data_IF_324068556861
#
_entry.id   IF_324068556861
#
_cell.length_a   1.000
_cell.length_b   1.000
_cell.length_c   1.000
_cell.angle_alpha   90.00
_cell.angle_beta   90.00
_cell.angle_gamma   90.00
#
_symmetry.space_group_name_H-M   'P 1'
#
loop_
_entity.id
_entity.type
_entity.pdbx_description
1 polymer ?
#
# COMPACT_ATOMS: atom_id res chain seq x y z
N UNK A 1 -14.70 16.23 -64.78
CA UNK A 1 -13.83 16.19 -65.77
C UNK A 1 -12.67 15.01 -65.25
N UNK A 2 -12.34 14.62 -65.87
CA UNK A 2 -11.60 13.42 -65.97
C UNK A 2 -11.56 12.70 -64.65
N UNK A 3 -11.84 11.42 -64.89
CA UNK A 3 -11.15 10.02 -64.92
C UNK A 3 -9.97 9.69 -65.57
N UNK A 4 -9.24 8.65 -64.43
CA UNK A 4 -8.51 7.70 -65.75
C UNK A 4 -8.26 6.54 -64.67
N UNK A 5 -8.88 5.51 -65.27
CA UNK A 5 -8.82 4.28 -64.71
C UNK A 5 -6.74 3.67 -64.69
N UNK A 6 -6.41 2.65 -64.23
CA UNK A 6 -5.45 1.46 -64.96
C UNK A 6 -5.86 0.24 -64.32
N UNK A 7 -6.21 -0.48 -64.94
CA UNK A 7 -6.38 -1.81 -64.93
C UNK A 7 -5.01 -2.76 -65.18
N UNK A 8 -5.10 -4.08 -64.21
CA UNK A 8 -4.51 -5.42 -64.25
C UNK A 8 -3.20 -5.80 -65.40
N UNK A 9 -2.67 -6.83 -64.39
CA UNK A 9 -1.78 -7.58 -65.38
C UNK A 9 -1.52 -9.09 -64.45
N UNK A 10 -2.22 -10.16 -64.48
CA UNK A 10 -2.22 -11.41 -64.11
C UNK A 10 -0.68 -11.83 -64.22
N UNK A 11 -0.22 -12.81 -63.30
CA UNK A 11 1.11 -13.64 -63.26
C UNK A 11 1.15 -14.65 -62.86
N UNK A 12 0.09 -15.82 -63.02
CA UNK A 12 0.55 -17.17 -62.65
C UNK A 12 2.16 -18.13 -63.04
N UNK A 13 2.42 -18.04 -61.90
CA UNK A 13 3.42 -18.80 -62.05
C UNK A 13 3.59 -20.21 -60.99
N UNK A 14 3.00 -21.64 -61.67
CA UNK A 14 2.68 -22.90 -60.97
C UNK A 14 4.71 -23.57 -61.06
N UNK A 15 4.99 -23.29 -59.88
CA UNK A 15 6.33 -24.27 -58.99
C UNK A 15 5.93 -25.65 -58.56
N UNK A 16 5.69 -26.97 -58.98
CA UNK A 16 5.72 -27.71 -58.50
C UNK A 16 7.12 -28.17 -57.82
N UNK A 17 6.59 -28.57 -56.44
CA UNK A 17 7.80 -29.09 -55.14
C UNK A 17 7.55 -30.37 -55.37
N UNK A 18 8.20 -31.20 -55.28
CA UNK A 18 8.49 -32.99 -55.46
C UNK A 18 7.81 -32.97 -53.70
N UNK A 19 7.21 -33.84 -53.39
CA UNK A 19 7.11 -34.21 -51.36
C UNK A 19 7.84 -35.52 -51.58
N UNK A 20 8.82 -35.46 -50.74
CA UNK A 20 10.31 -36.33 -50.28
C UNK A 20 8.89 -36.68 -49.19
N UNK A 21 8.53 -37.83 -48.79
CA UNK A 21 7.66 -38.25 -47.59
C UNK A 21 8.70 -38.62 -46.82
N UNK A 22 9.46 -38.16 -45.49
CA UNK A 22 9.47 -38.97 -43.85
C UNK A 22 8.52 -39.08 -43.33
N UNK A 23 8.32 -40.96 -43.39
CA UNK A 23 7.79 -41.51 -42.34
C UNK A 23 8.20 -40.84 -40.84
N UNK A 24 7.32 -40.52 -40.19
CA UNK A 24 7.39 -40.40 -38.72
C UNK A 24 7.61 -42.07 -37.71
N UNK A 25 8.83 -41.74 -37.31
CA UNK A 25 9.51 -42.84 -36.44
C UNK A 25 7.97 -43.03 -34.96
N UNK A 26 7.45 -44.01 -35.18
CA UNK A 26 6.67 -44.19 -33.72
C UNK A 26 7.77 -45.40 -32.59
N UNK A 27 7.96 -44.14 -31.39
CA UNK A 27 8.74 -44.36 -30.58
C UNK A 27 7.77 -44.98 -29.07
N UNK A 28 7.95 -46.99 -29.09
CA UNK A 28 6.60 -46.81 -27.98
C UNK A 28 6.52 -46.48 -26.53
N UNK A 29 5.57 -45.83 -26.00
CA UNK A 29 5.27 -44.86 -25.04
C UNK A 29 5.61 -45.70 -24.01
N UNK A 30 6.03 -46.28 -23.41
CA UNK A 30 6.31 -46.91 -22.35
C UNK A 30 5.71 -46.37 -21.10
N UNK A 31 4.28 -46.63 -20.65
CA UNK A 31 3.30 -46.32 -19.55
C UNK A 31 4.27 -46.99 -18.36
N UNK A 32 4.62 -46.84 -17.75
CA UNK A 32 5.58 -46.94 -15.84
C UNK A 32 4.50 -46.12 -15.45
N UNK A 33 3.32 -46.22 -14.28
CA UNK A 33 2.97 -45.58 -13.46
C UNK A 33 3.89 -44.64 -12.79
N UNK A 34 3.94 -43.23 -12.70
CA UNK A 34 4.72 -42.42 -12.06
C UNK A 34 4.57 -42.41 -11.06
N UNK A 35 6.06 -42.90 -10.45
CA UNK A 35 6.21 -42.59 -9.10
C UNK A 35 6.46 -40.95 -9.23
N UNK A 36 5.50 -40.19 -7.97
CA UNK A 36 5.47 -38.54 -8.09
C UNK A 36 7.35 -38.60 -7.15
N UNK A 37 7.79 -38.25 -8.15
CA UNK A 37 9.37 -38.03 -7.39
C UNK A 37 9.26 -36.57 -6.88
N UNK A 38 9.25 -37.12 -5.52
CA UNK A 38 9.19 -35.68 -3.97
C UNK A 38 10.65 -35.10 -4.75
N UNK A 39 10.76 -33.86 -4.86
CA UNK A 39 12.20 -33.28 -5.36
C UNK A 39 12.51 -32.79 -3.68
N UNK A 40 13.11 -33.40 -3.44
CA UNK A 40 13.56 -32.53 -1.75
C UNK A 40 13.75 -31.14 -1.94
N UNK A 41 13.07 -31.00 -1.63
CA UNK A 41 13.07 -28.92 -1.07
C UNK A 41 14.37 -28.85 -0.85
N UNK A 42 15.81 -28.64 -1.94
CA UNK A 42 16.69 -28.27 -1.53
C UNK A 42 17.05 -27.34 -0.05
N UNK A 43 17.62 -28.05 1.12
CA UNK A 43 17.79 -27.00 2.38
C UNK A 43 18.85 -25.81 1.59
N UNK A 44 18.72 -24.62 2.35
CA UNK A 44 19.43 -23.68 2.22
C UNK A 44 20.56 -23.53 3.22
N UNK A 45 21.56 -23.65 2.89
CA UNK A 45 22.72 -23.50 3.60
C UNK A 45 22.71 -22.74 4.64
N UNK A 46 22.91 -23.31 5.86
CA UNK A 46 22.41 -21.89 7.07
C UNK A 46 21.17 -22.46 7.82
N UNK A 47 19.80 -22.98 7.27
CA UNK A 47 18.50 -23.34 7.84
C UNK A 47 18.60 -24.86 7.82
N UNK A 48 19.20 -25.29 8.88
CA UNK A 48 19.49 -26.65 9.29
C UNK A 48 19.74 -26.81 10.68
N UNK A 49 19.45 -25.88 11.98
CA UNK A 49 19.85 -25.79 12.82
C UNK A 49 18.60 -25.84 13.57
N UNK A 50 18.13 -26.13 14.56
CA UNK A 50 17.77 -26.61 15.35
C UNK A 50 16.44 -25.26 15.59
N UNK A 51 15.46 -25.02 15.51
CA UNK A 51 14.14 -23.82 15.63
C UNK A 51 14.42 -23.72 16.64
N UNK A 52 14.28 -22.14 17.16
CA UNK A 52 14.15 -21.23 17.89
C UNK A 52 12.96 -21.47 18.83
N UNK A 53 12.70 -21.03 20.07
CA UNK A 53 11.15 -20.92 20.49
C UNK A 53 10.28 -19.74 19.94
N UNK A 54 8.74 -20.26 20.39
CA UNK A 54 7.72 -18.65 19.58
C UNK A 54 7.94 -18.00 20.60
N UNK A 55 7.81 -16.72 19.90
CA UNK A 55 7.69 -15.43 20.48
C UNK A 55 6.37 -15.00 20.53
N UNK A 56 6.15 -14.35 21.85
CA UNK A 56 4.80 -13.84 22.00
C UNK A 56 5.01 -12.23 21.85
N UNK A 57 3.94 -11.39 21.37
CA UNK A 57 3.65 -9.82 20.98
C UNK A 57 2.46 -9.75 22.05
N UNK A 58 2.10 -8.70 22.09
CA UNK A 58 0.66 -8.19 22.26
C UNK A 58 -0.47 -8.80 21.84
N UNK A 59 -0.17 -8.97 20.54
CA UNK A 59 -1.12 -9.13 19.56
C UNK A 59 -1.55 -10.16 19.08
N UNK A 60 0.05 -10.98 18.68
CA UNK A 60 0.22 -12.21 18.29
C UNK A 60 1.21 -13.21 18.81
N UNK A 61 1.40 -14.28 18.01
CA UNK A 61 2.40 -15.21 18.50
C UNK A 61 3.53 -15.35 16.98
N UNK A 62 4.50 -15.70 17.47
CA UNK A 62 5.53 -15.80 15.71
C UNK A 62 5.39 -17.09 16.25
N UNK A 63 5.50 -17.68 15.41
CA UNK A 63 6.27 -18.93 15.20
C UNK A 63 7.38 -19.27 14.22
N UNK A 64 8.74 -19.96 14.80
CA UNK A 64 9.69 -20.44 14.18
C UNK A 64 9.22 -21.44 13.14
N UNK A 65 9.65 -20.76 11.54
CA UNK A 65 9.96 -21.48 10.61
C UNK A 65 10.71 -21.77 9.66
N UNK A 66 11.01 -22.61 8.95
CA UNK A 66 12.26 -22.93 7.50
C UNK A 66 12.21 -21.17 6.75
N UNK A 67 13.07 -21.15 6.19
CA UNK A 67 13.24 -20.47 4.80
C UNK A 67 12.57 -21.02 3.43
N UNK A 68 12.84 -22.34 3.72
CA UNK A 68 12.18 -22.90 2.50
C UNK A 68 10.27 -22.80 2.72
N UNK A 69 9.80 -22.94 3.77
CA UNK A 69 8.41 -22.59 4.03
C UNK A 69 7.25 -21.39 3.37
N UNK A 70 8.76 -20.54 3.65
CA UNK A 70 8.17 -19.33 3.01
C UNK A 70 7.60 -19.34 1.42
N UNK A 71 6.87 -19.17 1.09
CA UNK A 71 6.34 -19.33 -0.32
C UNK A 71 6.79 -18.05 -1.67
N UNK A 72 7.60 -18.77 -2.22
CA UNK A 72 8.18 -17.84 -3.15
C UNK A 72 9.64 -17.09 -3.03
N UNK A 73 9.95 -17.55 -1.75
CA UNK A 73 11.48 -17.27 -1.03
C UNK A 73 12.75 -16.69 -2.09
N UNK A 74 12.53 -17.30 -3.55
CA UNK A 74 13.73 -17.04 -4.63
C UNK A 74 13.64 -16.14 -5.55
N UNK A 75 12.14 -15.65 -5.85
CA UNK A 75 11.91 -15.51 -6.55
C UNK A 75 11.88 -13.72 -6.80
N UNK A 76 11.64 -13.03 -5.48
CA UNK A 76 11.22 -11.73 -5.15
C UNK A 76 13.08 -11.02 -5.18
N UNK A 77 13.08 -9.98 -6.08
CA UNK A 77 14.13 -8.56 -6.52
C UNK A 77 14.07 -7.91 -5.16
N UNK A 78 15.27 -8.48 -4.58
CA UNK A 78 15.60 -7.96 -2.86
C UNK A 78 16.33 -6.30 -2.60
N UNK A 79 16.52 -6.02 -3.65
CA UNK A 79 16.92 -4.87 -4.25
C UNK A 79 16.11 -3.49 -3.65
N UNK A 80 14.50 -3.78 -4.58
CA UNK A 80 13.76 -2.91 -4.32
C UNK A 80 13.39 -2.91 -2.47
N UNK A 81 12.83 -3.92 -2.03
CA UNK A 81 12.80 -4.31 -0.40
C UNK A 81 14.09 -3.79 0.12
N UNK A 82 15.39 -3.46 -0.80
CA UNK A 82 16.85 -2.80 0.27
C UNK A 82 16.51 -1.70 0.66
N UNK A 83 15.92 -0.64 -0.11
CA UNK A 83 15.43 0.61 -0.37
C UNK A 83 14.74 1.29 1.01
N UNK A 84 13.95 0.64 1.07
CA UNK A 84 13.00 0.35 1.92
C UNK A 84 13.34 0.59 3.57
N UNK A 85 14.73 -0.84 3.30
CA UNK A 85 15.54 -1.13 4.54
C UNK A 85 16.41 0.20 4.89
N UNK A 86 16.84 0.67 3.63
CA UNK A 86 17.93 1.98 4.01
C UNK A 86 17.35 2.96 4.69
N UNK A 87 15.87 3.49 3.76
CA UNK A 87 14.99 4.12 4.72
C UNK A 87 14.82 3.72 6.22
N UNK A 88 14.57 2.39 7.10
CA UNK A 88 14.29 1.83 8.21
C UNK A 88 15.54 2.66 8.75
N UNK A 89 16.62 2.17 8.82
CA UNK A 89 17.81 2.40 9.17
C UNK A 89 18.44 3.92 9.18
N UNK A 90 17.47 4.60 8.76
CA UNK A 90 17.25 6.15 8.87
C UNK A 90 16.86 6.15 10.32
N UNK A 91 15.74 5.60 11.22
CA UNK A 91 15.57 5.47 12.63
C UNK A 91 15.62 4.40 12.81
N UNK A 92 15.99 3.15 12.72
CA UNK A 92 16.37 1.79 13.29
C UNK A 92 15.62 1.96 15.48
N UNK A 93 15.04 0.82 14.75
CA UNK A 93 14.40 0.56 16.28
C UNK A 93 15.61 -0.30 16.98
N UNK A 94 16.07 -0.41 18.30
CA UNK A 94 16.83 -0.76 18.53
C UNK A 94 17.39 -2.07 18.45
N UNK A 95 16.55 -3.46 18.32
CA UNK A 95 16.88 -4.70 17.49
C UNK A 95 17.47 -4.52 15.95
N UNK A 96 17.20 -3.79 15.14
CA UNK A 96 18.06 -3.64 14.06
C UNK A 96 18.66 -2.76 13.79
N UNK A 97 18.90 -1.82 15.06
CA UNK A 97 20.41 -0.93 14.89
C UNK A 97 21.51 -1.48 14.86
N UNK A 98 21.89 -2.49 14.95
CA UNK A 98 22.78 -3.19 14.89
C UNK A 98 23.50 -4.11 13.20
N UNK A 99 22.15 -3.44 12.88
CA UNK A 99 22.29 -4.54 11.38
C UNK A 99 22.47 -3.61 10.31
N UNK A 100 22.18 -2.36 10.66
CA UNK A 100 22.09 -1.06 9.47
C UNK A 100 23.17 -1.06 9.19
N UNK A 101 24.60 -0.95 9.33
CA UNK A 101 25.86 -0.73 8.69
C UNK A 101 26.19 -2.32 7.64
N UNK A 102 25.48 -3.24 8.18
CA UNK A 102 25.75 -4.39 7.07
C UNK A 102 24.46 -4.32 5.84
N UNK A 103 23.65 -3.88 6.68
CA UNK A 103 22.76 -3.21 5.55
C UNK A 103 22.91 -2.39 4.55
N UNK A 104 23.49 -1.38 4.80
CA UNK A 104 24.39 0.05 4.17
C UNK A 104 25.24 -0.84 3.03
N UNK A 105 26.07 -1.55 3.58
CA UNK A 105 27.29 -2.04 2.86
C UNK A 105 26.39 -3.05 1.66
N UNK A 106 25.48 -3.97 2.14
CA UNK A 106 25.03 -4.56 0.72
C UNK A 106 23.87 -3.74 0.07
N UNK A 107 24.11 -2.43 -0.19
CA UNK A 107 22.84 -2.18 -0.83
C UNK A 107 23.38 -1.92 -2.18
N UNK A 108 24.36 -2.62 -2.31
CA UNK A 108 25.09 -2.58 -4.26
C UNK A 108 25.24 -4.07 -4.27
N UNK A 109 24.87 -4.83 -3.39
CA UNK A 109 25.29 -6.50 -3.80
C UNK A 109 24.23 -6.69 -4.20
N UNK A 110 24.52 -7.86 -5.24
CA UNK A 110 23.04 -8.53 -5.63
C UNK A 110 22.65 -9.34 -4.47
N UNK A 111 21.17 -9.94 -5.53
CA UNK A 111 20.04 -10.61 -5.11
C UNK A 111 20.43 -11.95 -4.22
N UNK A 112 21.56 -12.33 -4.63
CA UNK A 112 21.72 -13.91 -4.11
C UNK A 112 23.00 -14.01 -2.95
N UNK A 113 23.36 -12.13 -2.69
CA UNK A 113 24.41 -12.03 -1.84
C UNK A 113 23.26 -11.34 -0.37
N UNK A 114 22.38 -10.52 -0.94
CA UNK A 114 21.18 -10.26 0.18
C UNK A 114 20.44 -11.48 0.64
N UNK A 115 20.14 -12.42 -0.31
CA UNK A 115 19.27 -13.39 -0.09
C UNK A 115 20.86 -13.72 1.60
N UNK A 116 21.73 -14.68 1.22
CA UNK A 116 22.84 -15.15 1.95
C UNK A 116 22.74 -14.77 3.08
N UNK A 117 22.67 -13.20 3.35
CA UNK A 117 23.01 -12.16 4.60
C UNK A 117 21.29 -12.81 5.41
N UNK A 118 20.07 -12.56 4.41
CA UNK A 118 18.84 -12.78 5.54
C UNK A 118 19.21 -13.66 6.00
N UNK A 119 19.55 -15.38 5.29
CA UNK A 119 19.51 -16.51 5.75
C UNK A 119 20.56 -16.44 6.63
N UNK A 120 21.52 -16.01 6.87
CA UNK A 120 22.94 -15.90 7.86
C UNK A 120 22.30 -15.09 9.04
N UNK A 121 21.82 -13.77 9.24
CA UNK A 121 21.56 -12.93 9.91
C UNK A 121 19.84 -13.00 10.80
N UNK A 122 18.86 -13.69 9.82
CA UNK A 122 17.44 -13.54 10.55
C UNK A 122 17.20 -14.69 10.45
N UNK A 123 15.92 -15.02 11.38
CA UNK A 123 14.73 -16.18 11.73
C UNK A 123 13.54 -15.50 11.04
N UNK A 124 13.23 -16.68 10.30
CA UNK A 124 11.68 -16.21 9.65
C UNK A 124 11.19 -17.05 11.00
N UNK A 125 9.59 -15.98 10.94
CA UNK A 125 9.17 -16.40 11.87
C UNK A 125 7.31 -16.11 11.50
N UNK A 126 6.46 -17.14 11.53
CA UNK A 126 5.04 -17.26 10.98
C UNK A 126 4.15 -16.48 11.92
N UNK A 127 3.58 -15.14 11.40
CA UNK A 127 2.63 -14.10 12.56
C UNK A 127 1.39 -15.39 12.63
N UNK A 128 0.82 -15.71 13.95
CA UNK A 128 -0.50 -16.07 14.28
C UNK A 128 -0.95 -15.43 14.97
N UNK A 129 -2.36 -15.21 15.20
CA UNK A 129 -3.26 -14.59 16.04
C UNK A 129 -3.29 -15.51 16.74
N UNK A 130 -3.05 -14.76 18.33
CA UNK A 130 -3.33 -15.29 19.61
C UNK A 130 -4.41 -16.31 19.87
N UNK A 131 -5.49 -16.64 19.71
CA UNK A 131 -6.31 -17.41 19.39
C UNK A 131 -6.55 -18.82 18.63
N UNK A 132 -5.15 -18.58 17.61
CA UNK A 132 -5.08 -19.35 16.09
C UNK A 132 -4.83 -18.92 15.23
N UNK A 133 -4.12 -19.19 13.99
CA UNK A 133 -4.94 -18.95 12.66
C UNK A 133 -3.82 -17.78 12.28
N UNK A 134 -2.96 -17.94 10.93
CA UNK A 134 -2.29 -17.87 10.73
C UNK A 134 -2.63 -16.73 8.88
N UNK A 135 -3.94 -16.35 8.85
CA UNK A 135 -4.62 -16.07 7.91
C UNK A 135 -4.96 -14.57 8.23
N UNK A 136 -4.68 -13.66 7.59
CA UNK A 136 -5.48 -12.46 7.94
C UNK A 136 -5.76 -11.57 6.73
N UNK A 137 -5.28 -10.57 6.57
CA UNK A 137 -6.59 -9.43 5.88
C UNK A 137 -5.18 -8.39 5.33
N UNK A 138 -5.01 -8.32 3.45
CA UNK A 138 -4.23 -7.14 3.23
C UNK A 138 -5.51 -6.04 2.64
N UNK A 139 -4.90 -4.72 2.79
CA UNK A 139 -5.63 -4.06 1.92
C UNK A 139 -4.97 -3.45 1.25
N UNK A 140 -5.21 -1.86 0.68
CA UNK A 140 -4.23 -0.96 0.19
C UNK A 140 -4.21 0.54 0.70
N UNK A 141 -3.52 1.26 0.52
CA UNK A 141 -3.53 3.04 0.73
C UNK A 141 -2.25 3.14 -0.53
N UNK A 142 -2.76 4.85 -0.59
CA UNK A 142 -1.59 5.40 -1.56
C UNK A 142 -2.07 6.64 -1.13
N UNK A 143 -1.14 7.87 -1.77
CA UNK A 143 -1.33 8.94 -1.42
C UNK A 143 -2.11 9.60 -2.44
N UNK A 144 -2.92 10.08 -2.20
CA UNK A 144 -3.74 11.31 -3.69
C UNK A 144 -2.90 12.56 -4.11
N UNK A 145 -2.88 12.55 -5.40
CA UNK A 145 -2.38 13.82 -5.78
C UNK A 145 -3.57 14.74 -6.40
N UNK A 146 -3.32 15.64 -6.01
CA UNK A 146 -4.89 16.25 -5.94
C UNK A 146 -4.68 17.70 -6.43
N UNK A 147 -5.46 18.48 -6.91
CA UNK A 147 -5.25 20.15 -7.37
C UNK A 147 -6.07 21.04 -6.13
N UNK A 148 -5.44 21.62 -6.16
CA UNK A 148 -6.16 23.15 -4.98
C UNK A 148 -6.02 24.45 -4.68
N UNK A 149 -6.24 25.50 -4.53
CA UNK A 149 -6.28 26.52 -3.93
C UNK A 149 -5.58 27.32 -2.67
N UNK A 150 -5.32 27.89 -2.39
CA UNK A 150 -4.63 29.17 -1.08
C UNK A 150 -6.28 29.60 -1.32
N UNK A 151 -7.12 29.92 -1.92
CA UNK A 151 -8.16 30.75 -1.45
C UNK A 151 -9.47 29.93 -1.85
N UNK A 152 -9.99 30.23 -0.86
CA UNK A 152 -11.08 29.97 -1.04
C UNK A 152 -12.18 30.48 -2.36
N UNK A 153 -13.30 30.02 -3.08
CA UNK A 153 -13.80 30.42 -4.48
C UNK A 153 -14.96 28.93 -4.90
N UNK A 154 -15.79 29.40 -5.55
CA UNK A 154 -16.92 29.01 -5.67
C UNK A 154 -15.83 27.31 -6.73
N UNK A 155 -15.26 26.98 -6.70
CA UNK A 155 -14.30 25.86 -7.69
C UNK A 155 -13.86 25.58 -6.58
N UNK A 156 -13.02 26.14 -5.31
CA UNK A 156 -12.69 25.38 -4.30
C UNK A 156 -13.16 25.91 -3.31
N UNK A 157 -14.33 25.31 -2.58
CA UNK A 157 -14.91 25.63 -1.22
C UNK A 157 -14.29 24.63 -0.31
N UNK A 158 -14.23 23.73 -0.24
CA UNK A 158 -13.66 22.74 0.76
C UNK A 158 -12.40 23.03 1.23
N UNK A 159 -12.44 23.46 2.52
CA UNK A 159 -11.35 23.69 3.45
C UNK A 159 -10.33 22.53 3.69
N UNK A 160 -9.15 22.60 4.07
CA UNK A 160 -8.34 21.83 4.74
C UNK A 160 -7.56 21.86 5.65
N UNK A 161 -7.44 22.08 6.73
CA UNK A 161 -6.62 22.69 7.75
C UNK A 161 -5.44 22.00 8.46
N UNK A 162 -4.91 22.97 9.55
CA UNK A 162 -3.79 22.35 10.27
C UNK A 162 -4.15 21.89 11.38
N UNK A 163 -4.24 21.76 12.75
CA UNK A 163 -4.68 20.90 14.11
C UNK A 163 -5.02 22.35 14.41
N UNK A 164 -6.30 22.57 14.73
CA UNK A 164 -6.83 24.11 15.75
C UNK A 164 -5.91 23.74 16.92
N UNK A 165 -5.74 24.75 17.67
CA UNK A 165 -5.04 25.30 19.04
C UNK A 165 -6.18 24.39 20.02
N UNK A 166 -5.10 24.07 21.15
CA UNK A 166 -5.94 23.36 21.62
C UNK A 166 -5.85 21.67 21.40
N UNK A 167 -6.24 21.08 20.45
CA UNK A 167 -5.97 19.56 19.85
C UNK A 167 -6.23 18.56 20.92
N UNK A 168 -4.85 19.06 21.55
CA UNK A 168 -4.29 18.01 22.65
C UNK A 168 -5.19 18.25 23.56
N UNK A 169 -5.46 19.13 24.30
CA UNK A 169 -6.26 19.49 25.85
C UNK A 169 -7.62 18.74 25.65
N UNK A 170 -8.20 18.51 24.90
CA UNK A 170 -9.75 18.01 24.14
C UNK A 170 -9.44 16.79 23.54
N UNK A 171 -9.54 15.66 23.97
CA UNK A 171 -10.09 14.42 23.34
C UNK A 171 -10.64 13.91 23.71
N UNK A 172 -11.65 12.89 22.68
CA UNK A 172 -11.88 13.34 21.08
C UNK A 172 -12.44 14.83 21.27
N UNK A 173 -11.60 15.43 20.54
CA UNK A 173 -12.36 16.55 20.05
C UNK A 173 -13.50 16.59 18.85
N UNK A 174 -14.06 17.46 18.65
CA UNK A 174 -15.28 17.37 17.70
C UNK A 174 -15.68 16.54 16.37
N UNK A 175 -16.74 16.25 16.34
CA UNK A 175 -16.43 15.14 15.19
C UNK A 175 -17.17 15.95 13.70
N UNK A 176 -16.89 15.36 12.77
CA UNK A 176 -16.87 16.29 11.59
C UNK A 176 -18.18 16.91 11.45
N UNK A 177 -19.69 16.13 11.85
CA UNK A 177 -20.33 17.24 11.73
C UNK A 177 -20.59 18.40 12.28
N UNK A 178 -20.17 18.58 13.41
CA UNK A 178 -19.78 19.70 14.39
C UNK A 178 -18.68 21.16 13.93
N UNK A 179 -17.99 19.98 13.27
CA UNK A 179 -16.65 20.97 12.79
C UNK A 179 -17.15 21.74 11.31
N UNK A 180 -18.32 20.70 10.28
CA UNK A 180 -18.80 21.51 9.52
C UNK A 180 -19.90 22.27 9.78
N UNK A 181 -20.45 22.18 11.07
CA UNK A 181 -21.85 22.79 10.64
C UNK A 181 -22.03 23.46 12.09
N UNK A 182 -21.05 23.37 12.98
CA UNK A 182 -21.14 24.48 14.59
C UNK A 182 -20.45 25.95 13.95
N UNK A 183 -20.66 27.10 14.50
CA UNK A 183 -20.22 28.54 14.53
C UNK A 183 -19.00 28.16 14.89
N UNK A 184 -19.10 27.55 16.28
CA UNK A 184 -18.39 28.31 17.24
C UNK A 184 -16.82 27.23 17.31
N UNK A 185 -16.91 25.93 16.73
CA UNK A 185 -16.08 25.22 15.63
C UNK A 185 -15.36 25.78 14.99
N UNK A 186 -16.03 26.43 13.67
CA UNK A 186 -15.77 26.52 12.54
C UNK A 186 -14.69 28.32 12.84
N UNK A 187 -14.91 28.66 14.10
CA UNK A 187 -14.24 30.28 14.85
C UNK A 187 -12.86 29.89 14.83
N UNK A 188 -12.68 28.20 15.29
CA UNK A 188 -11.59 28.14 16.30
C UNK A 188 -11.09 27.37 15.29
N UNK A 189 -11.31 27.11 13.79
CA UNK A 189 -10.67 26.75 12.67
C UNK A 189 -10.05 27.93 11.78
N UNK A 190 -10.82 29.22 11.95
CA UNK A 190 -10.64 30.10 11.00
C UNK A 190 -8.92 30.63 11.26
N UNK A 191 -8.45 31.14 10.03
CA UNK A 191 -7.21 31.24 9.51
C UNK A 191 -6.16 29.50 10.13
N UNK A 192 -6.50 28.71 10.24
CA UNK A 192 -6.25 27.84 9.94
C UNK A 192 -6.16 26.30 8.72
N UNK A 193 -6.66 27.50 7.67
CA UNK A 193 -6.81 26.80 6.12
C UNK A 193 -5.89 26.45 6.04
N UNK A 194 -4.86 25.69 5.51
CA UNK A 194 -3.65 25.09 4.61
C UNK A 194 -3.93 25.51 3.11
N UNK A 195 -5.49 25.07 2.57
CA UNK A 195 -5.80 25.36 0.99
C UNK A 195 -7.39 24.82 0.98
N UNK A 196 -7.51 24.57 -0.06
CA UNK A 196 -9.08 24.54 -0.59
C UNK A 196 -9.23 23.78 -1.71
N UNK A 197 -9.92 22.87 -1.21
CA UNK A 197 -10.61 21.66 -2.66
C UNK A 197 -12.09 21.59 -3.26
N UNK A 198 -11.49 21.04 -4.89
CA UNK A 198 -13.30 21.23 -5.47
C UNK A 198 -14.10 19.95 -4.66
N UNK A 199 -13.68 19.46 -4.23
CA UNK A 199 -14.69 18.02 -3.85
C UNK A 199 -14.46 17.55 -2.93
N UNK A 200 -15.31 17.49 -2.15
CA UNK A 200 -15.51 16.91 -0.56
C UNK A 200 -14.98 15.49 -0.64
N UNK A 201 -15.23 15.09 -1.03
CA UNK A 201 -15.28 13.45 -0.92
C UNK A 201 -13.49 13.34 -1.25
N UNK A 202 -12.69 13.97 -2.37
CA UNK A 202 -11.45 14.32 -2.11
C UNK A 202 -10.74 14.62 -0.63
N UNK A 203 -11.71 15.70 -0.33
CA UNK A 203 -10.87 15.57 1.39
C UNK A 203 -11.38 14.59 1.89
N UNK A 204 -12.30 14.10 1.90
CA UNK A 204 -12.61 13.03 3.03
C UNK A 204 -11.34 11.87 2.37
N UNK A 205 -11.12 11.43 1.05
CA UNK A 205 -10.18 10.15 1.03
C UNK A 205 -8.50 10.81 1.02
N UNK A 206 -8.21 12.13 1.13
CA UNK A 206 -7.43 12.37 1.56
C UNK A 206 -6.79 12.29 3.37
N UNK A 207 -7.87 12.66 3.78
CA UNK A 207 -8.11 12.14 4.96
C UNK A 207 -7.86 10.87 6.12
N UNK A 208 -8.58 10.03 5.02
CA UNK A 208 -8.38 8.88 5.38
C UNK A 208 -7.33 8.03 5.17
N UNK A 209 -6.59 8.73 4.24
CA UNK A 209 -4.95 8.06 3.53
C UNK A 209 -4.06 8.66 4.10
N UNK A 210 -4.45 9.82 5.25
CA UNK A 210 -3.33 10.57 5.81
C UNK A 210 -2.44 11.63 5.50
N UNK A 211 -2.19 11.08 4.36
CA UNK A 211 -1.49 12.51 3.23
C UNK A 211 -1.74 12.71 1.76
N UNK A 212 -1.39 13.57 1.02
CA UNK A 212 -1.23 13.61 0.07
C UNK A 212 -0.37 14.56 -1.00
N UNK A 213 -0.29 14.70 -1.94
CA UNK A 213 0.72 15.57 -2.98
C UNK A 213 -0.59 16.81 -3.46
N UNK A 214 -0.01 17.79 -3.13
CA UNK A 214 -1.48 18.77 -3.54
C UNK A 214 -0.29 19.75 -4.45
N UNK A 215 -1.08 19.81 -5.74
CA UNK A 215 -0.62 21.19 -7.15
C UNK A 215 -1.67 22.46 -6.25
N UNK A 216 -1.01 23.47 -5.69
CA UNK A 216 -1.81 24.29 -5.00
C UNK A 216 -1.41 25.51 -6.26
N UNK A 217 -2.36 26.33 -6.52
CA UNK A 217 -2.96 27.75 -7.12
C UNK A 217 -2.79 28.91 -5.83
N UNK A 218 -1.76 29.86 -6.11
CA UNK A 218 -1.53 30.80 -5.26
C UNK A 218 -1.94 31.79 -5.72
N UNK A 219 -2.02 32.51 -5.26
CA UNK A 219 -2.68 34.30 -5.40
C UNK A 219 -2.51 35.09 -6.10
N UNK A 220 -1.39 34.63 -6.96
CA UNK A 220 -0.86 35.42 -7.60
C UNK A 220 -1.11 34.32 -8.75
N UNK A 221 -1.19 33.52 -9.20
CA UNK A 221 -1.71 32.38 -10.44
C UNK A 221 -0.44 31.54 -10.26
N UNK A 222 0.00 31.56 -9.88
CA UNK A 222 1.90 30.67 -9.66
C UNK A 222 1.00 29.37 -9.28
N UNK A 223 2.08 28.22 -9.25
CA UNK A 223 1.36 27.35 -8.90
C UNK A 223 3.01 25.89 -8.12
N UNK A 224 2.55 25.44 -7.10
CA UNK A 224 3.76 25.26 -5.74
C UNK A 224 3.06 23.56 -5.99
N UNK A 225 4.00 22.26 -5.96
CA UNK A 225 3.58 21.43 -5.65
C UNK A 225 4.34 20.87 -4.25
N UNK A 226 2.94 20.68 -3.16
CA UNK A 226 3.74 20.50 -1.72
C UNK A 226 3.28 18.70 -1.32
N UNK A 227 3.63 18.46 -0.27
CA UNK A 227 2.55 17.24 0.64
C UNK A 227 2.08 17.79 1.54
N UNK A 228 1.02 17.74 1.74
CA UNK A 228 0.33 17.45 2.94
C UNK A 228 0.32 16.15 3.96
N UNK A 229 0.85 16.19 5.11
CA UNK A 229 1.17 15.47 5.85
C UNK A 229 0.50 15.34 6.92
N UNK A 230 0.04 13.80 7.67
CA UNK A 230 -0.86 13.98 8.80
C UNK A 230 -0.05 14.98 9.80
N UNK A 231 -0.90 15.49 10.64
CA UNK A 231 -0.33 16.34 12.13
C UNK A 231 -0.99 15.92 13.07
N UNK A 232 -2.05 15.10 12.95
CA UNK A 232 -3.46 14.91 13.91
C UNK A 232 -4.63 14.80 13.30
N UNK A 233 -5.59 14.38 14.59
CA UNK A 233 -6.85 14.02 13.78
C UNK A 233 -8.01 14.46 15.41
N UNK A 234 -9.04 14.37 15.06
CA UNK A 234 -9.78 14.57 16.31
C UNK A 234 -10.20 13.40 17.14
N UNK A 235 -9.40 12.76 16.69
CA UNK A 235 -9.43 11.66 17.65
C UNK A 235 -11.19 10.66 18.00
N UNK A 236 -11.52 11.07 16.99
CA UNK A 236 -12.91 10.42 17.03
C UNK A 236 -12.94 8.92 16.36
N UNK A 237 -13.54 8.06 16.33
CA UNK A 237 -13.34 6.33 15.86
C UNK A 237 -13.80 6.89 14.44
N UNK A 238 -13.08 5.84 13.24
CA UNK A 238 -13.11 5.94 12.14
C UNK A 238 -14.42 5.25 11.66
N UNK A 239 -15.02 5.30 11.11
CA UNK A 239 -16.24 4.54 10.43
C UNK A 239 -16.18 4.75 8.81
N UNK A 240 -16.62 3.36 8.27
CA UNK A 240 -16.42 3.68 7.00
C UNK A 240 -17.98 4.05 6.02
N UNK A 241 -17.46 5.15 4.91
CA UNK A 241 -18.26 5.61 4.46
C UNK A 241 -19.02 4.33 3.72
N UNK A 242 -18.14 3.85 2.81
CA UNK A 242 -18.35 3.29 2.19
C UNK A 242 -18.71 1.78 2.49
N UNK A 243 -18.57 1.30 3.45
CA UNK A 243 -19.88 -0.01 4.56
C UNK A 243 -21.18 0.98 4.83
N UNK A 244 -20.91 2.52 5.13
CA UNK A 244 -22.13 3.11 5.32
C UNK A 244 -23.81 3.12 4.20
N UNK A 245 -22.94 3.33 3.10
CA UNK A 245 -23.10 3.45 1.53
C UNK A 245 -24.18 1.66 1.56
N UNK A 246 -22.96 0.66 1.55
CA UNK A 246 -23.60 -0.33 1.26
C UNK A 246 -24.68 -0.84 2.72
N UNK A 247 -24.73 -0.60 3.16
CA UNK A 247 -25.67 -0.78 4.29
C UNK A 247 -26.83 -0.02 4.28
N UNK A 248 -27.21 0.84 3.54
CA UNK A 248 -27.79 1.68 2.93
C UNK A 248 -28.59 1.31 1.95
N UNK A 249 -28.54 0.37 1.12
CA UNK A 249 -28.28 -0.29 -0.21
C UNK A 249 -28.16 0.47 -1.09
N UNK A 250 -27.42 1.45 -0.90
CA UNK A 250 -27.20 2.48 -2.40
C UNK A 250 -26.23 2.56 -3.27
N UNK A 251 -25.07 1.41 -2.63
CA UNK A 251 -24.30 0.83 -3.33
C UNK A 251 -23.89 -0.42 -3.42
N UNK A 252 -23.62 -1.59 -4.47
CA UNK A 252 -23.13 -2.78 -3.98
C UNK A 252 -21.84 -2.91 -3.90
N UNK A 253 -21.07 -2.06 -4.22
CA UNK A 253 -19.27 -1.74 -4.62
C UNK A 253 -19.01 -0.25 -3.82
N UNK A 254 -18.44 -0.55 -3.10
CA UNK A 254 -17.86 0.73 -2.32
C UNK A 254 -16.36 1.30 -2.58
N UNK A 255 -16.51 1.26 -3.79
CA UNK A 255 -15.16 1.36 -4.53
C UNK A 255 -14.90 3.52 -4.35
N UNK A 256 -14.11 4.06 -4.59
CA UNK A 256 -13.78 5.46 -4.20
C UNK A 256 -14.94 5.83 -5.53
N UNK A 257 -14.59 5.57 -6.98
CA UNK A 257 -14.94 5.60 -8.24
C UNK A 257 -17.02 5.46 -7.92
N UNK A 258 -17.64 4.61 -7.32
CA UNK A 258 -18.80 4.18 -7.07
C UNK A 258 -19.29 5.54 -6.45
N UNK A 259 -18.11 5.77 -5.13
CA UNK A 259 -18.40 6.69 -4.02
C UNK A 259 -19.26 7.93 -4.68
N UNK A 260 -18.23 8.32 -5.30
CA UNK A 260 -18.05 9.52 -6.19
C UNK A 260 -19.36 9.54 -7.32
N UNK A 261 -19.68 8.46 -7.79
CA UNK A 261 -20.78 8.67 -8.71
C UNK A 261 -22.52 8.44 -8.01
N UNK A 262 -22.56 8.02 -7.15
CA UNK A 262 -23.21 8.15 -5.99
C UNK A 262 -23.61 9.78 -5.31
N UNK A 263 -22.12 10.63 -5.12
CA UNK A 263 -22.32 11.63 -4.41
C UNK A 263 -22.72 12.44 -5.40
N UNK A 264 -22.41 12.50 -6.80
CA UNK A 264 -22.43 13.46 -8.03
C UNK A 264 -24.18 13.47 -7.80
N UNK A 265 -25.00 11.79 -7.99
CA UNK A 265 -26.16 11.72 -7.82
C UNK A 265 -27.36 11.83 -6.88
N UNK A 266 -26.61 12.27 -5.87
CA UNK A 266 -27.38 12.38 -4.40
C UNK A 266 -26.60 13.95 -3.72
N UNK A 267 -26.56 15.04 -4.48
CA UNK A 267 -25.68 16.26 -3.90
C UNK A 267 -26.59 16.64 -2.39
N UNK A 268 -27.69 16.43 -2.53
CA UNK A 268 -28.36 16.93 -1.44
C UNK A 268 -27.94 16.02 0.11
N UNK A 269 -27.37 14.72 0.01
CA UNK A 269 -27.12 13.75 0.90
C UNK A 269 -25.73 13.48 1.21
N UNK A 270 -24.61 14.46 0.23
CA UNK A 270 -22.72 14.17 0.74
C UNK A 270 -22.80 14.67 2.19
N UNK A 271 -23.44 15.39 2.78
CA UNK A 271 -23.03 15.27 3.69
C UNK A 271 -23.63 14.67 4.69
N UNK A 272 -24.70 13.73 4.56
CA UNK A 272 -24.87 12.73 4.97
C UNK A 272 -23.67 11.66 5.37
N UNK A 273 -23.60 11.48 3.89
CA UNK A 273 -22.16 10.62 3.90
C UNK A 273 -20.89 10.89 4.62
N UNK A 274 -20.29 12.27 4.36
CA UNK A 274 -19.72 12.69 5.08
C UNK A 274 -18.77 12.30 6.67
N UNK A 275 -20.48 12.67 7.39
CA UNK A 275 -20.92 13.01 8.96
C UNK A 275 -21.09 11.48 9.27
N UNK A 276 -21.26 10.61 8.20
CA UNK A 276 -21.51 8.91 9.01
C UNK A 276 -19.65 8.47 9.64
N UNK A 277 -18.95 8.76 9.09
CA UNK A 277 -17.30 9.03 9.51
C UNK A 277 -17.23 10.10 10.39
N UNK A 278 -17.30 10.02 11.49
CA UNK A 278 -16.95 11.32 12.61
C UNK A 278 -15.62 11.65 12.22
N UNK A 279 -14.70 11.13 11.78
CA UNK A 279 -12.97 11.37 11.95
C UNK A 279 -12.79 12.93 11.55
N UNK A 280 -11.78 13.20 11.77
CA UNK A 280 -11.25 14.53 10.80
C UNK A 280 -9.69 14.27 11.08
N UNK A 281 -9.07 14.29 10.18
CA UNK A 281 -7.59 14.72 9.74
C UNK A 281 -7.41 15.88 9.18
N UNK A 282 -6.57 16.55 10.06
CA UNK A 282 -5.50 17.95 10.01
C UNK A 282 -4.17 17.59 10.32
N UNK A 283 -3.96 18.76 8.97
CA UNK A 283 -2.16 18.04 8.47
C UNK A 283 -1.39 19.57 8.52
N UNK A 284 -0.43 19.42 7.91
CA UNK A 284 0.53 20.25 8.03
C UNK A 284 1.32 20.43 6.39
N UNK A 285 1.65 21.23 5.80
CA UNK A 285 2.34 21.48 4.36
C UNK A 285 4.12 20.86 4.89
N UNK A 286 4.51 20.50 3.85
CA UNK A 286 5.83 20.11 3.82
C UNK A 286 6.20 20.39 2.51
N UNK A 287 7.12 21.27 2.26
CA UNK A 287 7.54 21.01 1.36
C UNK A 287 8.24 20.07 0.05
N UNK A 288 7.85 19.77 -1.28
CA UNK A 288 8.56 18.17 -1.69
C UNK A 288 9.37 18.54 -2.94
N UNK A 289 10.80 18.19 -2.91
CA UNK A 289 11.44 18.41 -3.72
C UNK A 289 11.47 17.24 -4.40
N UNK A 290 12.68 17.39 -5.66
CA UNK A 290 12.75 16.06 -6.60
C UNK A 290 12.95 15.07 -6.13
N UNK A 291 13.84 15.25 -4.88
CA UNK A 291 14.53 14.02 -4.31
C UNK A 291 13.25 13.67 -3.37
N UNK A 292 12.09 14.26 -2.55
CA UNK A 292 11.18 13.84 -1.86
C UNK A 292 10.34 13.27 -2.67
N UNK A 293 9.97 13.16 -3.76
CA UNK A 293 9.27 13.43 -4.52
C UNK A 293 9.08 11.65 -5.31
N UNK A 294 10.64 11.57 -5.06
CA UNK A 294 10.05 9.67 -5.34
C UNK A 294 10.28 9.04 -4.01
N UNK A 295 9.86 9.42 -2.85
CA UNK A 295 9.39 8.49 -1.73
C UNK A 295 8.15 9.24 -1.85
N UNK A 296 7.26 8.18 -0.81
CA UNK A 296 5.95 8.07 0.02
C UNK A 296 6.18 9.39 0.62
N UNK A 297 5.06 9.49 2.10
CA UNK A 297 5.14 10.21 2.73
C UNK A 297 5.92 9.72 4.12
N UNK A 298 6.60 10.74 5.39
CA UNK A 298 6.95 9.67 6.73
C UNK A 298 5.65 8.66 7.29
N UNK A 299 6.16 7.51 7.08
CA UNK A 299 5.34 6.89 8.06
C UNK A 299 5.09 7.03 9.71
N UNK A 300 4.10 6.04 10.34
CA UNK A 300 4.14 6.16 11.56
C UNK A 300 5.79 5.64 12.05
N UNK A 301 6.83 4.96 11.77
CA UNK A 301 8.17 4.55 11.80
C UNK A 301 8.98 6.39 12.14
N UNK A 302 8.38 7.37 11.13
CA UNK A 302 9.15 8.64 10.91
C UNK A 302 9.87 8.55 9.93
N UNK A 303 10.14 7.44 8.97
CA UNK A 303 10.40 7.12 7.47
C UNK A 303 9.85 7.41 6.24
N UNK A 304 10.27 7.65 5.24
CA UNK A 304 9.60 7.81 3.81
C UNK A 304 9.34 6.67 3.72
N UNK A 305 7.75 6.41 3.38
CA UNK A 305 7.66 5.11 2.74
C UNK A 305 8.19 4.49 1.34
N UNK A 306 7.92 3.29 0.52
CA UNK A 306 9.03 2.96 -0.13
C UNK A 306 7.42 2.28 -0.82
N UNK A 307 7.23 2.88 -2.32
CA UNK A 307 6.43 2.20 -3.05
C UNK A 307 6.68 0.67 -3.16
N UNK A 308 5.06 -0.03 -2.85
CA UNK A 308 5.27 -1.77 -3.08
C UNK A 308 6.13 -2.22 -1.92
N UNK A 309 7.19 -2.08 -1.20
CA UNK A 309 7.94 -2.06 0.08
C UNK A 309 7.55 -1.87 1.18
N UNK A 310 6.65 -1.00 1.24
CA UNK A 310 6.08 -0.29 2.65
C UNK A 310 4.65 -1.24 3.28
N UNK A 311 4.52 -1.56 4.40
CA UNK A 311 3.27 -1.75 4.68
C UNK A 311 3.01 -0.65 6.01
N UNK A 312 1.90 -0.45 6.67
CA UNK A 312 1.02 -0.10 8.06
C UNK A 312 0.74 -1.20 8.62
N UNK A 313 1.09 -1.82 9.40
CA UNK A 313 0.72 -2.79 10.57
C UNK A 313 -0.02 -2.46 11.86
N UNK A 314 -0.46 -3.19 12.31
CA UNK A 314 -0.70 -3.36 14.33
C UNK A 314 0.83 -3.07 14.90
N UNK A 315 1.36 -1.67 15.20
CA UNK A 315 2.34 -2.11 16.24
C UNK A 315 2.62 -3.19 17.82
N UNK A 316 1.02 -3.44 18.08
CA UNK A 316 1.04 -4.64 19.29
C UNK A 316 1.63 -5.95 19.03
N UNK A 317 1.52 -6.00 17.41
CA UNK A 317 2.00 -7.52 16.49
C UNK A 317 2.95 -7.82 15.68
N UNK A 318 3.35 -6.37 15.02
CA UNK A 318 4.68 -5.93 14.40
C UNK A 318 5.35 -4.88 14.69
N UNK A 319 6.93 -4.78 15.42
CA UNK A 319 7.33 -3.63 15.19
C UNK A 319 7.32 -2.58 14.25
N UNK A 320 7.84 -1.48 14.32
CA UNK A 320 8.15 -0.69 13.21
C UNK A 320 9.60 -1.09 13.00
N UNK A 321 9.77 -1.06 11.64
CA UNK A 321 11.13 -1.13 11.34
C UNK A 321 11.45 -2.70 10.87
N UNK A 322 10.17 -3.68 11.01
CA UNK A 322 10.86 -5.12 11.42
C UNK A 322 10.36 -5.41 9.18
N UNK A 323 11.74 -6.26 9.41
CA UNK A 323 11.30 -6.70 7.77
C UNK A 323 10.02 -8.30 7.74
N UNK A 324 9.30 -8.23 7.04
CA UNK A 324 8.56 -9.02 6.54
C UNK A 324 8.14 -9.78 5.55
N UNK A 325 8.18 -10.92 5.29
CA UNK A 325 7.70 -12.13 4.06
C UNK A 325 5.90 -11.87 4.32
N UNK A 326 5.69 -10.97 3.09
CA UNK A 326 4.29 -10.90 2.67
C UNK A 326 3.74 -11.85 1.68
N UNK A 327 3.31 -12.62 2.27
CA UNK A 327 2.00 -13.42 0.50
C UNK A 327 0.86 -13.23 0.48
N UNK A 328 0.46 -12.96 -0.27
CA UNK A 328 -1.03 -12.79 -0.69
C UNK A 328 -1.45 -13.66 -2.07
N UNK A 329 -2.52 -14.38 -2.16
CA UNK A 329 -3.02 -14.73 -3.40
C UNK A 329 -4.83 -14.53 -3.70
N UNK A 330 -4.82 -13.99 -4.54
CA UNK A 330 -6.70 -12.78 -4.60
C UNK A 330 -6.77 -12.33 -6.18
N UNK A 331 -7.69 -11.80 -5.98
CA UNK A 331 -8.57 -11.28 -7.76
C UNK A 331 -7.87 -10.16 -7.96
N UNK A 332 -7.39 -9.11 -7.40
CA UNK A 332 -6.63 -7.95 -7.65
C UNK A 332 -5.11 -8.08 -7.43
N UNK A 333 -4.76 -8.83 -7.35
CA UNK A 333 -2.57 -9.51 -6.89
C UNK A 333 -2.42 -10.69 -6.61
N UNK A 334 -1.17 -11.06 -6.88
CA UNK A 334 -0.20 -12.16 -6.00
C UNK A 334 0.47 -11.89 -5.85
N UNK A 335 1.28 -11.95 -4.51
CA UNK A 335 2.46 -11.17 -4.15
C UNK A 335 3.31 -12.12 -3.36
N UNK A 336 4.39 -12.00 -2.91
CA UNK A 336 5.77 -12.94 -2.27
C UNK A 336 6.67 -12.16 -2.52
N UNK A 337 6.78 -11.45 -1.38
CA UNK A 337 7.62 -10.41 -1.59
C UNK A 337 8.32 -9.91 -0.03
N UNK A 338 9.14 -9.02 0.10
CA UNK A 338 9.65 -8.46 1.28
C UNK A 338 9.70 -7.15 1.33
N UNK A 339 8.59 -6.90 2.67
CA UNK A 339 8.30 -5.62 3.18
C UNK A 339 9.04 -5.14 4.19
N UNK A 340 8.65 -3.51 4.57
CA UNK A 340 9.01 -3.58 5.86
C UNK A 340 7.91 -2.84 6.65
N UNK A 341 7.66 -2.59 7.65
CA UNK A 341 6.85 -2.15 9.12
C UNK A 341 6.85 -1.07 9.02
N UNK A 342 6.76 0.20 8.65
CA UNK A 342 7.20 1.05 8.81
C UNK A 342 6.26 2.45 8.68
N UNK A 343 4.49 2.04 9.06
CA UNK A 343 3.61 2.62 9.07
C UNK A 343 2.66 1.86 9.77
N UNK A 344 1.48 2.54 10.25
CA UNK A 344 0.02 2.18 10.75
C UNK A 344 -1.35 2.97 10.19
N UNK A 345 -2.04 2.76 10.93
CA UNK A 345 -3.20 3.46 10.96
C UNK A 345 -4.74 2.67 11.95
N UNK A 346 -5.03 3.48 11.88
CA UNK A 346 -6.36 3.39 13.50
C UNK A 346 -7.42 2.39 13.08
N UNK A 347 -7.62 1.93 11.47
CA UNK A 347 -7.84 1.15 11.05
C UNK A 347 -7.43 -0.31 10.65
N UNK A 348 -5.74 -0.34 11.20
CA UNK A 348 -5.07 -1.64 11.08
C UNK A 348 -4.53 -2.01 12.18
N UNK A 349 -6.14 -2.98 12.61
CA UNK A 349 -5.31 -3.74 14.02
C UNK A 349 -5.60 -4.65 13.85
N UNK A 350 -5.49 -5.99 14.53
CA UNK A 350 -5.07 -7.36 14.60
C UNK A 350 -3.58 -8.09 13.93
N UNK A 351 -3.33 -8.95 14.41
CA UNK A 351 -2.23 -9.90 14.38
C UNK A 351 -1.58 -10.27 12.82
N UNK A 352 -2.53 -10.59 12.14
CA UNK A 352 -2.40 -10.74 10.77
C UNK A 352 -3.30 -9.82 9.59
N UNK A 353 -2.58 -8.33 10.00
CA UNK A 353 -3.38 -6.95 9.29
C UNK A 353 -1.83 -6.23 8.78
N UNK A 354 -1.89 -5.91 7.32
CA UNK A 354 -1.45 -5.03 6.80
C UNK A 354 -2.09 -3.98 5.97
N UNK A 355 -1.71 -3.14 5.59
CA UNK A 355 -2.08 -1.63 4.40
C UNK A 355 -0.90 -1.90 3.42
N UNK A 356 -1.18 -2.29 2.34
CA UNK A 356 0.04 -2.06 1.53
C UNK A 356 0.23 -0.34 0.59
N UNK A 357 1.40 -0.13 0.72
CA UNK A 357 1.95 1.17 0.22
C UNK A 357 1.60 1.11 -1.53
N UNK A 358 0.13 1.24 -1.50
CA UNK A 358 0.81 1.59 -3.56
C UNK A 358 1.34 2.65 -3.99
N UNK A 359 1.96 3.42 -3.50
CA UNK A 359 2.53 4.86 -4.07
C UNK A 359 1.59 6.04 -4.53
N UNK A 360 1.24 6.43 -5.34
CA UNK A 360 0.58 7.68 -5.10
C UNK A 360 -0.04 7.71 -6.63
N UNK A 361 -1.01 8.71 -6.94
CA UNK A 361 -1.99 9.40 -8.02
C UNK A 361 -2.67 8.25 -8.39
N UNK A 362 -3.14 7.68 -9.52
CA UNK A 362 -4.54 7.15 -9.83
C UNK A 362 -4.01 5.62 -10.08
N UNK A 363 -3.54 5.37 -10.53
CA UNK A 363 -2.89 4.17 -10.54
C UNK A 363 -2.48 3.69 -9.22
N UNK A 364 -2.10 4.00 -8.25
CA UNK A 364 -1.77 3.35 -7.02
C UNK A 364 -3.08 3.57 -6.44
N UNK A 365 -4.25 4.40 -6.26
CA UNK A 365 -5.54 4.78 -6.21
C UNK A 365 -6.64 3.70 -6.33
N UNK A 366 -6.47 3.13 -7.47
CA UNK A 366 -6.79 2.26 -8.22
C UNK A 366 -6.61 1.11 -7.50
N UNK A 367 -5.05 0.53 -7.63
CA UNK A 367 -4.72 -1.03 -6.70
C UNK A 367 -5.25 -0.34 -5.35
N UNK A 368 -4.77 0.56 -4.90
CA UNK A 368 -5.35 0.27 -3.16
C UNK A 368 -6.77 -0.05 -3.14
N UNK A 369 -7.69 0.43 -3.66
CA UNK A 369 -9.27 0.79 -3.38
C UNK A 369 -9.55 -0.72 -4.28
N UNK A 370 -9.19 -1.88 -5.17
CA UNK A 370 -9.44 -3.04 -5.22
C UNK A 370 -8.93 -3.85 -4.18
N UNK A 371 -7.72 -3.61 -3.40
CA UNK A 371 -7.11 -4.64 -2.64
C UNK A 371 -7.41 -5.13 -1.44
N UNK A 372 -7.97 -6.01 -1.49
CA UNK A 372 -8.93 -6.56 -0.33
C UNK A 372 -8.72 -7.97 -0.10
N UNK A 373 -8.01 -8.60 0.40
CA UNK A 373 -7.46 -10.18 0.09
C UNK A 373 -7.15 -11.15 1.62
N UNK A 374 -7.21 -12.09 1.28
CA UNK A 374 -5.85 -12.87 2.12
C UNK A 374 -5.10 -12.34 2.20
N UNK A 375 -4.11 -12.67 3.58
CA UNK A 375 -3.16 -12.26 3.89
C UNK A 375 -1.93 -13.38 4.79
N UNK A 376 -1.32 -13.61 4.77
CA UNK A 376 -0.02 -14.44 5.57
C UNK A 376 1.35 -13.39 5.67
N UNK A 377 1.78 -13.29 6.99
CA UNK A 377 2.61 -12.68 7.43
C UNK A 377 3.86 -13.91 7.96
N UNK A 378 5.08 -13.34 7.64
CA UNK A 378 6.53 -13.75 8.09
C UNK A 378 7.25 -12.66 8.48
N UNK A 379 7.65 -12.35 10.08
CA UNK A 379 8.76 -11.46 10.43
C UNK A 379 9.97 -12.12 10.21
N UNK A 380 10.67 -11.51 9.74
CA UNK A 380 12.53 -11.93 10.19
C UNK A 380 13.09 -11.28 10.90
N UNK A 381 12.77 -11.82 11.78
CA UNK A 381 13.70 -11.43 13.21
C UNK A 381 15.33 -11.54 13.61
N UNK A 382 16.05 -10.81 14.14
CA UNK A 382 17.61 -11.36 14.15
C UNK A 382 17.54 -12.64 15.09
N UNK A 383 19.05 -13.23 14.77
CA UNK A 383 19.59 -14.56 15.27
C UNK A 383 19.87 -14.21 16.38
#
# INVERSE_FOLDING_TARGET
MNRLLWTVLNGLIVGMLAACGSAPLQVPVSTSPGESVVVPKSSLPGDTGPLPGALLQAKSRWTPVRWAELPGWGDDPLHEAWNAWLKSCERPGPVFAPLCNEVRRLSIAGAHEQRAWLVARLQPYRVDALAGGAEGLLTGYFEPVLEGSRRASTAFPVPLYQPPLGLAQRKPWYTRQEIDSSPQVQAALKGREIAFLADPIDALILQIQGSGRMRITQPDGTQTVVRLAYAGSNDQPYKSVGRWLIDQGAVRDASWPAIKAWAAQNPGRVNELLWSNPRTVFFREEPLSDLDAAWGPKGAQGVPLTPGRSIAVDPGSIPYGTPVWLATSGPTLNLQKLVLAQDTGSAIVGAVRADYFAGWGAVAGELAGRLKQPLRLWVLWPK
#
